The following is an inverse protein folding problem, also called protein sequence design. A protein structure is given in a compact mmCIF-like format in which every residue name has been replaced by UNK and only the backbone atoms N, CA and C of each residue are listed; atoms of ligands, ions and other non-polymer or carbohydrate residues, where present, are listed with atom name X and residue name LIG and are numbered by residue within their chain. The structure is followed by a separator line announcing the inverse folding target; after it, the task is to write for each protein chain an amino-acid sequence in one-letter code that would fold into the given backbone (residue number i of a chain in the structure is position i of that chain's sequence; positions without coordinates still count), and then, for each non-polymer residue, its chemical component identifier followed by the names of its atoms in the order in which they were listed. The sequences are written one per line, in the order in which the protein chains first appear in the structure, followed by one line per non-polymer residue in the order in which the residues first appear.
data_IF_440456656143
#
_entry.id   IF_440456656143
#
_cell.length_a   1.000
_cell.length_b   1.000
_cell.length_c   1.000
_cell.angle_alpha   90.00
_cell.angle_beta   90.00
_cell.angle_gamma   90.00
#
_symmetry.space_group_name_H-M   'P 1'
#
loop_
_entity.id
_entity.type
_entity.pdbx_description
1 polymer ?
#
# COMPACT_ATOMS: atom_id res chain seq x y z
N UNK A 1 17.02 -9.41 12.79
CA UNK A 1 15.40 -9.91 12.42
C UNK A 1 14.37 -8.83 11.89
N UNK A 2 14.28 -8.30 12.88
CA UNK A 2 12.79 -7.05 12.32
C UNK A 2 13.35 -6.58 11.26
N UNK A 3 14.60 -5.61 11.51
CA UNK A 3 15.12 -4.80 10.17
C UNK A 3 15.35 -5.54 8.63
N UNK A 4 15.99 -6.44 8.64
CA UNK A 4 16.33 -7.41 7.56
C UNK A 4 14.00 -7.63 7.07
N UNK A 5 13.50 -7.89 7.65
CA UNK A 5 12.41 -8.09 7.37
C UNK A 5 11.21 -6.49 6.44
N UNK A 6 11.73 -5.71 7.12
CA UNK A 6 11.04 -4.47 6.58
C UNK A 6 11.78 -4.26 5.53
N UNK A 7 13.24 -4.43 4.94
CA UNK A 7 13.80 -4.28 3.64
C UNK A 7 13.59 -5.32 2.47
N UNK A 8 13.52 -6.33 2.99
CA UNK A 8 13.13 -7.23 1.77
C UNK A 8 11.48 -7.14 1.44
N UNK A 9 10.64 -6.92 2.65
CA UNK A 9 9.37 -6.86 2.07
C UNK A 9 9.01 -5.30 1.16
N UNK A 10 9.77 -4.02 1.75
CA UNK A 10 9.71 -3.03 0.75
C UNK A 10 10.37 -3.78 -0.73
N UNK A 11 11.79 -4.14 -0.75
CA UNK A 11 12.17 -4.78 -1.98
C UNK A 11 11.50 -5.64 -2.73
N UNK A 12 10.90 -6.42 -1.88
CA UNK A 12 9.80 -7.19 -2.82
C UNK A 12 8.73 -6.33 -3.44
N UNK A 13 8.15 -5.35 -2.79
CA UNK A 13 6.97 -4.90 -3.74
C UNK A 13 7.59 -3.98 -4.17
N UNK A 14 8.73 -3.29 -4.24
CA UNK A 14 9.61 -2.43 -4.98
C UNK A 14 10.02 -3.30 -6.49
N UNK A 15 10.14 -4.54 -6.49
CA UNK A 15 10.69 -5.52 -7.79
C UNK A 15 8.99 -5.78 -8.58
N UNK A 16 7.50 -5.84 -7.60
CA UNK A 16 6.82 -6.16 -8.19
C UNK A 16 6.30 -4.82 -9.48
N UNK A 17 5.79 -4.13 -8.41
CA UNK A 17 6.04 -2.46 -9.18
C UNK A 17 6.81 -2.10 -10.81
N UNK A 18 8.02 -2.82 -10.73
CA UNK A 18 9.11 -2.68 -11.83
C UNK A 18 8.31 -3.51 -12.78
N UNK A 19 8.41 -4.86 -12.16
CA UNK A 19 7.57 -5.79 -12.90
C UNK A 19 6.50 -5.39 -13.75
N UNK A 20 6.02 -4.69 -13.27
CA UNK A 20 4.56 -4.37 -13.35
C UNK A 20 4.61 -3.28 -14.66
N UNK A 21 5.74 -2.26 -14.88
CA UNK A 21 5.60 -0.93 -15.63
C UNK A 21 6.50 -1.64 -16.76
N UNK A 22 7.49 -3.00 -16.63
CA UNK A 22 7.85 -3.54 -18.23
C UNK A 22 7.15 -4.51 -18.52
N UNK A 23 6.03 -5.14 -18.07
CA UNK A 23 5.17 -6.36 -18.32
C UNK A 23 4.43 -4.93 -19.31
N UNK A 24 3.74 -3.95 -18.97
CA UNK A 24 2.71 -2.85 -19.44
C UNK A 24 3.63 -2.52 -20.76
N UNK A 25 5.33 -2.09 -20.66
CA UNK A 25 5.71 -1.22 -21.41
C UNK A 25 5.36 -2.17 -23.09
N UNK A 26 6.18 -3.80 -22.54
CA UNK A 26 6.30 -4.55 -23.22
C UNK A 26 4.98 -4.96 -24.22
N UNK A 27 3.95 -4.75 -23.16
CA UNK A 27 2.38 -4.92 -23.58
C UNK A 27 1.90 -3.63 -24.87
N UNK A 28 2.48 -2.76 -24.37
CA UNK A 28 2.16 -1.84 -25.32
C UNK A 28 2.73 -1.77 -26.62
N UNK A 29 4.51 -2.33 -26.58
CA UNK A 29 4.97 -2.58 -27.77
C UNK A 29 4.04 -3.45 -28.92
N UNK A 30 4.41 -4.86 -28.38
CA UNK A 30 3.85 -6.15 -29.23
C UNK A 30 2.18 -4.93 -29.65
N UNK A 31 1.40 -4.75 -29.06
CA UNK A 31 -0.04 -3.96 -29.81
C UNK A 31 0.46 -2.78 -30.44
N UNK A 32 1.02 -2.07 -30.19
CA UNK A 32 1.57 -1.19 -31.73
C UNK A 32 2.10 -2.03 -32.67
N UNK A 33 3.04 -3.00 -32.79
CA UNK A 33 3.71 -3.47 -33.66
C UNK A 33 2.63 -4.17 -34.72
N UNK A 34 1.60 -5.13 -33.60
CA UNK A 34 0.73 -5.44 -34.18
C UNK A 34 -0.65 -4.71 -35.09
N UNK A 35 -0.75 -3.79 -34.40
CA UNK A 35 -1.71 -3.00 -35.49
C UNK A 35 -0.54 -2.07 -36.59
N UNK A 36 0.52 -1.78 -36.34
CA UNK A 36 1.42 -1.77 -37.40
C UNK A 36 1.39 -2.50 -38.51
N UNK A 37 1.31 -3.92 -38.34
CA UNK A 37 1.30 -5.08 -39.66
C UNK A 37 0.00 -5.10 -39.44
N UNK A 38 -1.65 -4.92 -39.05
CA UNK A 38 -2.04 -5.12 -39.81
C UNK A 38 -2.69 -3.88 -40.74
N UNK A 39 -2.02 -2.30 -40.55
CA UNK A 39 -2.69 -1.51 -40.81
C UNK A 39 -1.61 -1.15 -41.90
N UNK A 40 -0.68 -2.14 -42.25
CA UNK A 40 0.39 -2.04 -43.58
C UNK A 40 -0.41 -3.13 -44.07
N UNK A 41 -0.60 -4.20 -43.80
CA UNK A 41 -1.26 -5.17 -44.77
C UNK A 41 -2.52 -4.88 -45.75
N UNK A 42 -3.13 -3.79 -44.65
CA UNK A 42 -4.90 -3.35 -45.11
C UNK A 42 -4.36 -2.54 -46.70
N UNK A 43 -3.27 -1.50 -46.46
CA UNK A 43 -2.76 -0.57 -46.80
C UNK A 43 -2.45 -1.04 -47.99
N UNK A 44 -2.01 -2.50 -48.43
CA UNK A 44 -1.58 -3.21 -49.49
C UNK A 44 -2.29 -3.19 -50.09
N UNK A 45 -3.04 -4.47 -49.50
CA UNK A 45 -4.78 -4.25 -50.03
C UNK A 45 -5.85 -3.12 -50.73
N UNK A 46 -5.35 -2.11 -50.47
CA UNK A 46 -6.07 -1.06 -51.04
C UNK A 46 -5.25 -0.67 -52.35
N UNK A 47 -4.08 -0.71 -52.24
CA UNK A 47 -3.09 -0.61 -53.12
C UNK A 47 -3.28 -1.68 -54.40
N UNK A 48 -3.61 -2.72 -53.95
CA UNK A 48 -3.83 -3.73 -54.82
C UNK A 48 -4.97 -3.64 -55.48
N UNK A 49 -6.23 -3.32 -54.78
CA UNK A 49 -7.41 -2.86 -55.45
C UNK A 49 -7.42 -2.00 -56.23
N UNK A 50 -6.69 -0.68 -56.17
CA UNK A 50 -6.34 0.77 -57.14
C UNK A 50 -6.12 0.20 -58.60
N UNK A 51 -4.69 -1.01 -57.86
CA UNK A 51 -3.89 -1.45 -59.28
C UNK A 51 -5.11 -2.58 -60.34
N UNK A 52 -5.77 -3.43 -60.21
CA UNK A 52 -7.01 -4.28 -60.69
C UNK A 52 -8.01 -3.48 -61.03
N UNK A 53 -8.21 -2.05 -60.37
CA UNK A 53 -9.45 -1.18 -60.86
C UNK A 53 -8.87 -0.31 -62.14
N UNK A 54 -7.52 0.10 -62.41
CA UNK A 54 -6.56 0.89 -63.08
C UNK A 54 -6.39 -0.38 -64.65
N UNK A 55 -5.83 -1.62 -64.47
CA UNK A 55 -5.84 -2.66 -64.92
C UNK A 55 -7.70 -3.15 -65.53
N UNK A 56 -8.53 -3.38 -65.63
CA UNK A 56 -9.82 -3.22 -65.57
C UNK A 56 -10.28 -2.20 -66.59
N UNK A 57 -9.74 -0.99 -66.38
CA UNK A 57 -10.06 0.14 -67.53
C UNK A 57 -9.38 0.01 -68.79
N UNK A 58 -8.69 -1.15 -68.83
CA UNK A 58 -7.45 -1.08 -70.10
C UNK A 58 -8.25 -2.06 -71.08
N UNK A 59 -8.00 -1.71 -72.43
CA UNK A 59 -8.53 -2.47 -73.74
C UNK A 59 -8.07 -3.81 -73.57
N UNK A 60 -9.45 -4.75 -74.13
CA UNK A 60 -8.95 -6.38 -74.01
C UNK A 60 -7.31 -6.75 -74.92
N UNK A 61 -6.37 -7.20 -74.63
CA UNK A 61 -5.75 -7.95 -74.95
C UNK A 61 -4.36 -7.03 -74.76
N UNK A 62 -3.99 -5.67 -73.89
CA UNK A 62 -3.17 -4.74 -73.38
C UNK A 62 -2.46 -6.15 -72.39
N UNK A 63 -0.91 -6.13 -72.75
CA UNK A 63 -0.01 -6.89 -72.12
C UNK A 63 0.90 -5.87 -70.65
N UNK A 64 0.26 -6.31 -69.71
CA UNK A 64 0.93 -5.90 -68.44
C UNK A 64 1.94 -6.71 -68.11
N UNK A 65 3.07 -6.33 -67.56
CA UNK A 65 4.25 -6.58 -66.54
C UNK A 65 4.15 -7.76 -65.80
N UNK A 66 4.30 -8.79 -65.41
CA UNK A 66 4.18 -9.75 -64.29
C UNK A 66 5.75 -10.23 -63.93
N UNK A 67 5.51 -10.61 -62.49
CA UNK A 67 6.85 -10.59 -61.57
C UNK A 67 8.10 -11.48 -62.56
N UNK A 68 8.83 -11.22 -62.95
CA UNK A 68 9.90 -11.94 -63.50
C UNK A 68 10.34 -13.35 -62.51
N UNK A 69 10.53 -14.63 -62.85
CA UNK A 69 10.58 -15.83 -61.89
C UNK A 69 11.74 -15.58 -61.36
N UNK A 70 12.42 -14.17 -61.99
CA UNK A 70 14.10 -14.44 -61.88
C UNK A 70 14.15 -13.59 -60.02
N UNK A 71 12.99 -12.93 -59.67
CA UNK A 71 12.86 -12.06 -58.80
C UNK A 71 11.78 -12.55 -57.66
N UNK A 72 11.57 -14.01 -57.89
CA UNK A 72 10.77 -14.46 -57.01
C UNK A 72 11.09 -14.85 -55.38
N UNK A 73 12.33 -14.60 -55.28
CA UNK A 73 13.14 -14.32 -54.07
C UNK A 73 13.01 -13.03 -53.43
N UNK A 74 12.63 -12.29 -54.09
CA UNK A 74 12.69 -10.63 -53.61
C UNK A 74 11.35 -10.38 -52.71
N UNK A 75 11.45 -9.42 -51.83
CA UNK A 75 10.34 -8.96 -50.82
C UNK A 75 9.44 -7.50 -51.70
N UNK A 76 9.56 -8.05 -52.71
CA UNK A 76 8.58 -6.65 -53.99
C UNK A 76 7.16 -7.63 -54.23
N UNK A 77 6.05 -6.82 -53.83
CA UNK A 77 4.55 -7.23 -54.41
C UNK A 77 4.63 -7.06 -55.62
N UNK A 78 3.66 -7.99 -55.93
CA UNK A 78 3.38 -7.93 -57.68
C UNK A 78 2.79 -6.97 -58.16
N UNK A 79 2.10 -6.64 -57.54
CA UNK A 79 1.54 -5.11 -58.01
C UNK A 79 2.41 -4.05 -58.40
N UNK A 80 3.27 -4.34 -58.17
CA UNK A 80 4.37 -3.03 -57.58
C UNK A 80 5.14 -3.24 -59.15
N UNK A 81 5.46 -4.57 -60.14
CA UNK A 81 5.84 -4.78 -61.63
C UNK A 81 4.47 -4.18 -62.18
N UNK A 82 3.60 -4.27 -61.74
CA UNK A 82 2.34 -4.00 -62.28
C UNK A 82 1.67 -2.61 -62.34
N UNK A 83 2.28 -1.56 -61.49
CA UNK A 83 2.46 -0.09 -61.66
C UNK A 83 3.31 0.54 -61.91
N UNK A 84 4.57 -0.28 -62.55
CA UNK A 84 5.19 0.46 -63.65
C UNK A 84 5.03 0.42 -65.14
N UNK A 85 4.50 -0.30 -65.35
CA UNK A 85 3.24 -0.85 -67.09
C UNK A 85 2.52 -0.10 -67.15
N UNK A 86 1.59 0.20 -65.85
CA UNK A 86 0.45 0.72 -65.74
C UNK A 86 0.90 2.45 -66.19
N UNK A 87 1.72 3.31 -65.50
CA UNK A 87 2.66 4.46 -66.04
C UNK A 87 2.99 4.22 -66.99
N UNK A 88 3.85 3.70 -67.86
CA UNK A 88 4.11 3.51 -69.37
C UNK A 88 2.66 3.85 -69.93
N UNK A 89 1.69 3.36 -70.03
CA UNK A 89 0.72 3.17 -70.33
C UNK A 89 -0.19 4.43 -70.34
N UNK A 90 0.48 5.50 -69.28
CA UNK A 90 -0.12 6.71 -69.42
C UNK A 90 -1.48 6.61 -68.02
N UNK A 91 -1.03 5.73 -67.58
CA UNK A 91 -3.06 5.48 -65.67
C UNK A 91 -1.71 5.93 -64.67
N UNK A 92 -1.27 7.02 -64.46
CA UNK A 92 -0.47 7.12 -63.10
C UNK A 92 -1.39 6.66 -61.88
N UNK A 93 -0.74 6.27 -60.57
CA UNK A 93 -1.24 5.91 -59.58
C UNK A 93 -2.07 6.92 -59.07
N UNK A 94 -3.41 6.87 -58.51
CA UNK A 94 -4.28 7.56 -57.99
C UNK A 94 -4.51 7.12 -56.43
N UNK A 95 -3.52 8.24 -55.81
CA UNK A 95 -3.57 8.04 -54.13
C UNK A 95 -5.22 8.69 -53.72
N UNK A 96 -5.76 9.96 -54.29
CA UNK A 96 -7.34 9.60 -54.35
C UNK A 96 -8.10 7.94 -54.14
N UNK A 97 -8.14 6.99 -54.64
CA UNK A 97 -8.49 6.14 -55.11
C UNK A 97 -7.82 4.97 -54.24
N UNK A 98 -6.43 5.02 -53.94
CA UNK A 98 -6.24 4.71 -52.83
C UNK A 98 -6.74 4.63 -51.36
N UNK A 99 -6.78 6.15 -50.93
CA UNK A 99 -7.42 6.36 -50.00
C UNK A 99 -8.74 5.68 -50.02
N UNK A 100 -9.55 6.60 -51.00
CA UNK A 100 -10.96 5.68 -50.86
C UNK A 100 -11.56 4.43 -50.37
N UNK A 101 -10.45 3.32 -51.12
CA UNK A 101 -10.41 1.76 -50.94
C UNK A 101 -10.12 1.78 -49.08
N UNK A 102 -8.71 2.08 -48.80
CA UNK A 102 -8.10 2.37 -47.65
C UNK A 102 -9.48 2.37 -46.68
N UNK A 103 -9.37 3.93 -46.86
CA UNK A 103 -11.30 4.04 -45.58
C UNK A 103 -12.17 2.44 -45.36
N UNK A 104 -12.39 2.50 -46.93
CA UNK A 104 -13.60 1.39 -46.77
C UNK A 104 -13.01 0.14 -45.82
N UNK A 105 -11.35 -0.15 -46.00
CA UNK A 105 -10.93 -1.31 -45.70
C UNK A 105 -10.77 -1.08 -44.11
N UNK A 106 -10.31 -0.13 -43.43
CA UNK A 106 -10.41 0.14 -42.61
C UNK A 106 -11.64 0.15 -41.30
N UNK A 107 -12.58 0.50 -42.50
CA UNK A 107 -14.08 1.30 -41.49
C UNK A 107 -14.52 -0.38 -41.53
N UNK A 108 -14.64 -1.42 -42.01
CA UNK A 108 -14.82 -2.70 -42.34
C UNK A 108 -14.36 -3.49 -40.56
N UNK A 109 -13.04 -3.26 -40.71
CA UNK A 109 -12.08 -3.87 -39.75
C UNK A 109 -11.94 -3.41 -38.43
N UNK A 110 -13.30 -2.15 -38.57
CA UNK A 110 -13.39 -1.11 -37.14
C UNK A 110 -12.01 -0.31 -36.79
N UNK A 111 -11.45 0.27 -37.33
CA UNK A 111 -9.65 0.79 -37.25
C UNK A 111 -10.41 2.17 -37.80
N UNK A 112 -9.77 3.34 -36.99
CA UNK A 112 -10.17 4.55 -36.97
C UNK A 112 -9.76 4.84 -38.42
N UNK A 113 -10.86 5.66 -39.09
CA UNK A 113 -10.60 5.77 -40.21
C UNK A 113 -9.73 7.75 -40.28
N UNK A 114 -9.27 7.98 -39.85
CA UNK A 114 -8.63 9.25 -39.65
C UNK A 114 -6.90 9.08 -39.97
N UNK A 115 -6.53 8.93 -41.04
CA UNK A 115 -5.37 8.80 -41.87
C UNK A 115 -4.92 10.10 -42.95
N UNK A 116 -3.90 9.81 -42.72
CA UNK A 116 -2.76 10.14 -44.06
C UNK A 116 -2.35 9.85 -44.73
N UNK A 117 -1.88 9.11 -46.30
CA UNK A 117 -1.14 9.01 -47.21
C UNK A 117 -0.10 9.59 -47.60
N UNK A 118 1.14 9.22 -48.13
CA UNK A 118 2.08 9.93 -48.01
C UNK A 118 2.36 9.31 -49.55
N UNK A 119 2.87 9.56 -50.71
CA UNK A 119 3.73 8.91 -51.86
C UNK A 119 4.99 9.64 -51.83
N UNK A 120 5.94 8.52 -51.42
CA UNK A 120 7.60 9.50 -51.37
C UNK A 120 8.72 8.76 -52.57
N UNK A 121 9.20 9.59 -52.54
CA UNK A 121 10.30 9.20 -53.76
C UNK A 121 11.44 9.39 -53.06
N UNK A 122 12.60 8.23 -52.32
CA UNK A 122 13.11 8.03 -51.55
C UNK A 122 12.97 8.56 -50.12
N UNK A 123 13.35 9.43 -49.66
CA UNK A 123 13.02 10.20 -48.36
C UNK A 123 12.22 11.47 -48.61
N UNK A 124 12.03 12.51 -50.14
CA UNK A 124 10.66 13.34 -49.68
C UNK A 124 9.45 12.87 -50.70
N UNK A 125 8.69 13.17 -49.66
CA UNK A 125 7.33 13.10 -49.79
C UNK A 125 6.61 14.05 -51.25
N UNK A 126 6.34 13.55 -52.08
CA UNK A 126 6.18 13.99 -53.31
C UNK A 126 4.67 14.09 -53.16
N UNK A 127 3.47 13.82 -53.17
CA UNK A 127 2.02 13.63 -52.86
C UNK A 127 1.34 13.39 -51.08
N UNK A 128 0.38 14.18 -51.24
CA UNK A 128 0.00 13.61 -49.72
C UNK A 128 -1.36 13.56 -50.01
N UNK A 129 -2.24 13.14 -48.88
CA UNK A 129 -3.88 12.60 -49.28
C UNK A 129 -4.31 12.24 -48.05
N UNK A 130 -5.32 13.10 -47.67
CA UNK A 130 -6.00 12.99 -46.58
C UNK A 130 -5.82 14.30 -44.97
N UNK A 131 -6.22 14.30 -43.92
CA UNK A 131 -6.00 15.36 -42.69
C UNK A 131 -4.50 14.84 -42.21
N UNK A 132 -3.75 15.71 -42.40
CA UNK A 132 -2.73 15.85 -41.77
C UNK A 132 -2.98 16.79 -40.52
N UNK A 133 -3.65 16.34 -39.82
CA UNK A 133 -3.70 17.27 -38.26
C UNK A 133 -2.43 16.81 -37.20
N UNK A 134 -1.76 17.86 -36.90
CA UNK A 134 -0.92 17.47 -36.30
C UNK A 134 -1.59 16.89 -34.97
N UNK A 135 -1.57 15.46 -34.47
CA UNK A 135 -1.85 14.83 -33.43
C UNK A 135 -0.37 14.31 -33.05
N UNK A 136 -0.70 14.04 -31.47
CA UNK A 136 0.48 13.82 -30.63
C UNK A 136 0.96 12.27 -30.51
N UNK A 137 -0.29 11.88 -31.12
CA UNK A 137 0.04 10.03 -31.08
C UNK A 137 -0.74 9.15 -32.64
N UNK A 138 0.16 9.14 -33.33
CA UNK A 138 -0.18 8.94 -34.45
C UNK A 138 0.60 7.26 -34.80
N UNK A 139 0.24 6.40 -35.71
CA UNK A 139 1.22 5.25 -36.19
C UNK A 139 0.97 5.10 -37.68
N UNK A 140 3.01 5.42 -37.86
CA UNK A 140 2.72 4.80 -39.28
C UNK A 140 2.94 3.29 -39.69
N UNK A 141 2.41 3.19 -41.07
CA UNK A 141 2.66 1.67 -41.30
C UNK A 141 4.08 1.60 -42.18
N UNK A 142 4.68 0.39 -42.40
CA UNK A 142 5.30 0.09 -43.38
C UNK A 142 5.68 0.89 -44.19
N UNK A 143 6.63 0.91 -45.15
CA UNK A 143 6.69 1.70 -46.31
C UNK A 143 6.31 0.55 -47.23
N UNK A 144 5.55 0.44 -48.20
CA UNK A 144 4.81 -0.38 -49.40
C UNK A 144 5.76 0.34 -50.63
N UNK A 145 6.70 -0.47 -50.95
CA UNK A 145 6.94 0.20 -52.33
C UNK A 145 5.82 -0.29 -53.69
N UNK A 146 5.75 0.20 -54.06
CA UNK A 146 5.05 0.31 -55.35
C UNK A 146 5.84 0.78 -56.88
N UNK A 147 7.24 0.63 -57.08
CA UNK A 147 8.15 0.37 -57.94
C UNK A 147 9.03 -0.85 -57.41
N UNK A 148 9.35 -1.89 -58.59
CA UNK A 148 10.14 -2.50 -58.60
C UNK A 148 12.01 -2.30 -57.90
N UNK A 149 12.53 -0.76 -58.72
CA UNK A 149 13.73 -0.55 -58.21
C UNK A 149 13.59 0.45 -56.51
N UNK A 150 12.10 0.46 -55.69
CA UNK A 150 11.84 0.88 -54.46
C UNK A 150 12.06 2.56 -54.85
N UNK A 151 11.99 2.94 -55.65
CA UNK A 151 12.37 4.64 -55.98
C UNK A 151 11.28 5.18 -55.27
N UNK A 152 10.26 4.61 -55.52
CA UNK A 152 8.43 5.28 -55.05
C UNK A 152 8.01 4.45 -53.94
N UNK A 153 7.51 4.77 -53.17
CA UNK A 153 6.83 4.01 -51.65
C UNK A 153 5.80 4.71 -51.24
N UNK A 154 4.66 4.23 -50.67
CA UNK A 154 3.62 4.64 -49.91
C UNK A 154 4.00 4.19 -48.54
N UNK A 155 3.27 5.03 -47.54
CA UNK A 155 3.32 4.93 -46.23
C UNK A 155 1.78 5.57 -45.83
N UNK A 156 1.04 5.29 -44.34
CA UNK A 156 0.01 5.75 -44.38
C UNK A 156 0.47 6.23 -42.67
N UNK A 157 -0.59 7.50 -42.31
CA UNK A 157 -0.25 7.89 -40.61
C UNK A 157 -1.42 7.63 -40.75
N UNK A 158 -1.76 6.84 -39.29
CA UNK A 158 -3.09 6.62 -38.43
C UNK A 158 -3.23 7.54 -37.53
N UNK A 159 -4.09 8.75 -37.44
CA UNK A 159 -4.53 9.43 -36.80
C UNK A 159 -5.32 8.75 -35.82
N UNK A 160 -4.88 8.95 -34.35
CA UNK A 160 -5.15 9.03 -32.66
C UNK A 160 -6.24 6.94 -32.82
N UNK A 161 -5.18 6.49 -32.68
CA UNK A 161 -5.07 4.44 -33.03
C UNK A 161 -6.06 4.43 -31.55
N UNK A 162 -6.49 5.47 -30.76
CA UNK A 162 -6.85 4.92 -29.26
C UNK A 162 -7.61 4.42 -29.00
N UNK A 163 -8.61 4.39 -29.83
CA UNK A 163 -9.63 3.07 -29.73
C UNK A 163 -9.60 1.79 -29.98
N UNK A 164 -8.68 1.61 -30.66
CA UNK A 164 -7.54 0.19 -30.68
C UNK A 164 -6.78 0.10 -29.81
N UNK A 165 -6.32 0.85 -29.26
CA UNK A 165 -5.32 0.28 -27.90
C UNK A 165 -6.60 0.04 -26.75
N UNK A 166 -7.30 0.85 -26.47
CA UNK A 166 -8.41 0.95 -25.65
C UNK A 166 -8.91 -0.43 -25.73
N UNK A 167 -9.62 -1.34 -26.89
CA UNK A 167 -10.28 -2.37 -26.79
C UNK A 167 -9.37 -3.84 -26.89
N UNK A 168 -7.81 -3.47 -27.22
CA UNK A 168 -6.81 -4.50 -26.57
C UNK A 168 -6.62 -4.57 -24.97
N UNK A 169 -5.91 -2.84 -24.75
CA UNK A 169 -5.68 -3.17 -23.91
C UNK A 169 -6.07 -2.73 -22.30
N UNK A 170 -7.58 -2.39 -22.59
CA UNK A 170 -8.21 -1.71 -21.55
C UNK A 170 -8.49 -2.52 -20.46
N UNK A 171 -8.52 -4.16 -20.54
CA UNK A 171 -8.88 -5.17 -19.27
C UNK A 171 -7.40 -5.25 -18.59
N UNK A 172 -6.60 -4.55 -19.19
CA UNK A 172 -5.19 -4.61 -18.64
C UNK A 172 -4.57 -3.67 -18.04
N UNK A 173 -5.16 -2.79 -18.49
CA UNK A 173 -5.32 -0.91 -18.23
C UNK A 173 -5.88 -1.43 -16.59
N UNK A 174 -6.78 -1.97 -16.60
CA UNK A 174 -7.98 -1.78 -15.49
C UNK A 174 -6.95 -3.16 -14.56
N UNK A 175 -6.61 -4.13 -14.64
CA UNK A 175 -6.35 -4.40 -13.73
C UNK A 175 -4.61 -4.56 -13.21
N UNK A 176 -3.37 -3.73 -13.88
CA UNK A 176 -2.84 -3.29 -13.61
C UNK A 176 -3.00 -2.41 -12.76
N UNK A 177 -3.97 -1.24 -12.92
CA UNK A 177 -4.26 -0.18 -11.75
C UNK A 177 -5.23 -0.97 -10.87
N UNK A 178 -6.01 -2.08 -10.66
CA UNK A 178 -6.49 -2.41 -9.14
C UNK A 178 -5.21 -2.84 -8.38
N UNK A 179 -4.09 -3.66 -9.14
CA UNK A 179 -3.00 -4.38 -8.41
C UNK A 179 -1.94 -3.24 -7.97
N UNK A 180 -2.41 -1.94 -8.83
CA UNK A 180 -1.09 -1.45 -8.30
C UNK A 180 -1.47 -0.56 -6.85
N UNK A 181 -3.10 -0.33 -6.57
CA UNK A 181 -3.53 0.33 -5.71
C UNK A 181 -3.82 -0.97 -4.48
N UNK A 182 -3.68 -1.94 -4.77
CA UNK A 182 -3.69 -3.23 -3.75
C UNK A 182 -1.98 -3.31 -3.37
N UNK A 183 -1.60 -3.04 -4.22
CA UNK A 183 -0.17 -2.71 -3.41
C UNK A 183 0.23 -1.44 -2.35
N UNK A 184 -0.17 0.10 -3.37
CA UNK A 184 -0.14 0.81 -1.98
C UNK A 184 -0.80 0.52 -0.94
N UNK A 185 -1.96 -0.22 -0.67
CA UNK A 185 -2.72 -0.56 0.22
C UNK A 185 -1.88 -1.34 1.58
N UNK A 186 -1.42 -2.56 0.75
CA UNK A 186 -0.50 -2.88 1.89
C UNK A 186 0.81 -2.41 2.32
N UNK A 187 1.26 -1.37 1.26
CA UNK A 187 2.56 -0.75 1.77
C UNK A 187 2.08 0.19 3.18
N UNK A 188 0.72 0.90 2.72
CA UNK A 188 0.17 1.49 4.00
C UNK A 188 0.09 0.80 5.93
N UNK A 189 -0.87 -0.29 5.06
CA UNK A 189 -0.81 -1.13 6.00
C UNK A 189 0.29 -1.88 6.92
N UNK A 190 1.35 -1.86 6.42
CA UNK A 190 2.67 -2.64 6.30
C UNK A 190 3.24 -1.93 7.68
N UNK A 191 3.07 0.00 6.40
CA UNK A 191 4.02 0.87 8.00
C UNK A 191 2.96 1.19 8.79
N UNK A 192 1.70 0.89 9.16
CA UNK A 192 0.37 1.47 10.75
C UNK A 192 0.98 -0.09 11.00
N UNK A 193 1.40 -1.19 10.93
CA UNK A 193 1.88 -2.52 11.71
C UNK A 193 2.88 -2.24 12.34
N UNK A 194 3.85 -1.81 11.34
CA UNK A 194 5.19 -1.62 11.80
C UNK A 194 5.50 -0.39 12.86
N UNK A 195 4.76 0.97 12.84
CA UNK A 195 4.41 1.93 13.49
C UNK A 195 3.92 1.34 15.12
N UNK A 196 2.61 0.43 15.02
CA UNK A 196 2.10 0.38 16.17
C UNK A 196 3.42 -0.68 16.91
N UNK A 197 3.75 -1.68 16.34
CA UNK A 197 4.86 -2.62 16.92
C UNK A 197 6.25 -1.97 17.43
N UNK A 198 6.82 -1.06 16.76
CA UNK A 198 7.83 0.35 17.44
C UNK A 198 6.91 0.56 18.29
N UNK A 199 6.22 1.22 18.86
CA UNK A 199 5.65 2.15 19.92
C UNK A 199 4.97 0.97 21.51
N UNK A 200 4.79 -0.23 20.98
CA UNK A 200 4.67 -1.13 21.86
C UNK A 200 6.12 -2.07 22.57
N UNK A 201 7.08 -1.66 21.61
CA UNK A 201 8.30 -2.12 21.67
C UNK A 201 9.58 -0.89 22.77
N UNK A 202 8.85 0.11 22.43
CA UNK A 202 9.31 1.86 23.11
C UNK A 202 8.82 1.06 24.56
N UNK A 203 7.11 1.24 24.86
CA UNK A 203 6.42 0.78 25.83
C UNK A 203 7.09 0.25 26.67
N UNK A 204 7.59 -1.13 26.16
CA UNK A 204 8.00 -2.53 26.79
C UNK A 204 9.47 -2.04 27.28
N UNK A 205 10.21 -1.33 26.66
CA UNK A 205 11.74 -0.90 26.95
C UNK A 205 11.76 0.31 28.25
N UNK A 206 10.86 0.85 28.03
CA UNK A 206 10.61 2.05 29.08
C UNK A 206 10.33 1.59 30.36
N UNK A 207 9.22 0.89 30.12
CA UNK A 207 8.67 0.16 31.51
C UNK A 207 9.74 -0.79 32.28
N UNK A 208 10.43 -1.65 31.24
CA UNK A 208 12.10 -2.56 31.90
C UNK A 208 12.99 -1.61 32.35
N UNK A 209 13.34 -0.44 32.11
CA UNK A 209 13.88 0.90 32.35
C UNK A 209 13.49 1.44 33.94
N UNK A 210 12.35 1.76 33.72
CA UNK A 210 11.53 1.98 35.20
C UNK A 210 11.68 1.35 35.99
N UNK A 211 11.22 -0.17 36.02
CA UNK A 211 11.23 -1.41 36.80
C UNK A 211 12.37 -1.62 37.83
N UNK A 212 13.76 -1.53 37.10
CA UNK A 212 15.11 -1.90 37.29
C UNK A 212 15.38 -0.68 38.37
N UNK A 213 14.84 0.44 37.75
CA UNK A 213 15.34 1.70 38.92
C UNK A 213 14.51 1.11 40.11
N UNK A 214 13.43 1.23 39.70
CA UNK A 214 12.27 1.30 41.02
C UNK A 214 12.49 0.20 41.98
N UNK A 215 13.68 -1.20 41.66
CA UNK A 215 14.25 -2.22 42.38
C UNK A 215 15.35 -1.91 43.24
N UNK A 216 16.20 -0.88 42.17
CA UNK A 216 17.68 -0.33 42.61
C UNK A 216 17.38 0.34 44.01
N UNK A 217 16.79 1.11 44.20
CA UNK A 217 16.42 2.14 45.14
C UNK A 217 16.06 1.25 46.61
N UNK A 218 15.01 0.48 46.90
CA UNK A 218 15.37 -0.07 48.18
C UNK A 218 16.20 -1.30 48.25
N UNK A 219 16.59 -1.76 47.27
CA UNK A 219 17.60 -2.88 47.28
C UNK A 219 19.13 -1.97 47.92
N UNK A 220 19.17 -0.52 47.45
CA UNK A 220 20.78 0.14 47.82
C UNK A 220 20.32 0.54 49.05
N UNK A 221 18.92 0.34 49.95
CA UNK A 221 18.72 0.76 51.03
C UNK A 221 19.06 -0.29 52.05
N UNK A 222 18.56 -1.10 51.45
CA UNK A 222 18.59 -2.98 52.03
C UNK A 222 20.09 -3.31 52.77
N UNK A 223 21.28 -3.01 51.47
CA UNK A 223 22.31 -2.92 51.32
C UNK A 223 23.08 -1.88 52.69
N UNK A 224 22.96 -0.52 52.77
CA UNK A 224 23.04 0.30 53.48
C UNK A 224 23.13 -0.32 54.78
N UNK A 225 21.62 -0.74 54.97
CA UNK A 225 21.24 -1.02 56.26
C UNK A 225 21.99 -2.24 56.97
N UNK A 226 22.37 -3.38 56.17
CA UNK A 226 22.64 -4.33 56.10
C UNK A 226 24.51 -4.00 56.58
N UNK A 227 25.25 -3.19 56.18
CA UNK A 227 26.49 -2.91 56.20
C UNK A 227 26.33 -2.00 57.67
N UNK A 228 25.48 -1.08 58.05
CA UNK A 228 25.42 -0.60 59.13
C UNK A 228 25.54 -1.69 60.66
N UNK A 229 25.17 -2.35 60.02
CA UNK A 229 24.52 -3.48 61.35
C UNK A 229 26.35 -4.75 61.41
N UNK A 230 26.52 -4.70 60.08
CA UNK A 230 27.65 -6.16 60.09
C UNK A 230 28.84 -4.97 60.87
N UNK A 231 28.71 -3.26 60.69
CA UNK A 231 29.94 -2.82 61.69
C UNK A 231 29.95 -2.70 62.54
N UNK A 232 29.10 -3.24 63.85
CA UNK A 232 29.05 -2.99 65.52
C UNK A 232 28.59 -1.62 65.39
N UNK A 233 28.13 -0.69 65.15
CA UNK A 233 28.28 0.57 65.23
C UNK A 233 26.77 0.93 66.01
N UNK A 234 25.75 0.01 66.21
CA UNK A 234 24.78 -0.14 66.49
C UNK A 234 24.17 -0.75 67.64
N UNK A 235 24.97 -1.76 67.82
CA UNK A 235 24.99 -3.09 69.12
C UNK A 235 25.00 -2.01 70.24
N UNK A 236 25.33 -0.23 70.76
CA UNK A 236 24.90 -0.26 71.94
C UNK A 236 23.61 0.92 72.21
N UNK A 237 22.93 0.59 70.64
CA UNK A 237 21.84 1.47 70.64
C UNK A 237 20.43 0.95 70.04
N UNK A 238 20.51 0.02 70.63
CA UNK A 238 19.57 -0.74 70.42
C UNK A 238 17.87 -0.17 69.88
N UNK A 239 17.70 0.83 70.05
CA UNK A 239 16.64 1.44 69.07
C UNK A 239 16.87 2.40 67.86
N UNK A 240 18.31 2.30 67.78
CA UNK A 240 18.31 3.06 66.58
C UNK A 240 18.29 1.51 65.62
N UNK A 241 18.94 0.35 66.13
CA UNK A 241 18.88 -0.85 65.46
C UNK A 241 18.00 -1.13 65.36
N UNK A 242 16.69 -1.37 65.98
CA UNK A 242 15.51 -1.88 65.84
C UNK A 242 14.98 -0.74 64.29
N UNK A 243 15.14 0.16 64.73
CA UNK A 243 14.69 1.44 63.51
C UNK A 243 15.07 0.85 61.91
N UNK A 244 16.83 0.60 62.07
CA UNK A 244 17.21 0.32 60.70
C UNK A 244 16.86 -1.06 60.22
N UNK A 245 16.29 -2.14 61.13
CA UNK A 245 15.37 -3.26 61.03
C UNK A 245 14.04 -3.47 60.12
N UNK A 246 13.56 -2.14 60.93
CA UNK A 246 11.89 -1.82 60.39
C UNK A 246 12.17 -1.27 59.17
N UNK A 247 13.10 -0.42 58.70
CA UNK A 247 13.65 0.23 57.46
C UNK A 247 13.93 -0.92 56.20
N UNK A 248 14.82 -1.80 56.84
CA UNK A 248 15.31 -3.15 55.73
C UNK A 248 14.06 -4.29 55.24
N UNK A 249 13.18 -4.11 56.30
CA UNK A 249 11.61 -5.06 55.95
C UNK A 249 10.20 -4.16 55.28
N UNK A 250 10.73 -3.08 55.74
CA UNK A 250 9.85 -2.31 54.91
C UNK A 250 10.19 -2.10 53.14
N UNK A 251 11.24 -2.01 53.11
CA UNK A 251 12.09 -2.27 51.45
C UNK A 251 12.08 -3.77 50.96
N UNK A 252 12.18 -3.99 51.82
CA UNK A 252 11.66 -6.16 51.53
C UNK A 252 10.70 -6.23 51.27
N UNK A 253 9.54 -6.14 51.68
CA UNK A 253 8.41 -6.00 51.16
C UNK A 253 8.04 -4.98 50.45
N UNK A 254 8.23 -4.03 49.43
CA UNK A 254 8.62 -3.09 49.01
C UNK A 254 8.85 -4.18 47.57
N UNK A 255 10.25 -4.48 47.83
CA UNK A 255 10.54 -5.37 46.94
C UNK A 255 9.83 -6.47 46.09
N UNK A 256 8.82 -7.07 47.05
CA UNK A 256 7.99 -8.36 47.19
C UNK A 256 7.26 -8.09 46.52
N UNK A 257 6.20 -6.86 46.44
CA UNK A 257 5.04 -6.34 46.18
C UNK A 257 5.23 -5.81 44.79
N UNK A 258 6.59 -5.31 44.29
CA UNK A 258 7.01 -4.58 43.13
C UNK A 258 7.17 -6.25 41.69
N UNK A 259 7.71 -7.34 42.81
CA UNK A 259 7.73 -8.93 41.96
C UNK A 259 6.73 -9.08 41.95
N UNK A 260 5.60 -9.17 42.76
CA UNK A 260 4.43 -9.50 42.16
C UNK A 260 3.13 -9.07 41.45
N UNK A 261 3.69 -7.63 41.08
CA UNK A 261 3.46 -6.90 40.31
C UNK A 261 3.55 -6.88 38.54
N UNK A 262 5.05 -7.16 38.50
CA UNK A 262 5.44 -7.59 37.52
C UNK A 262 5.55 -9.46 36.52
N UNK A 263 4.87 -10.03 37.55
CA UNK A 263 4.65 -11.20 37.85
C UNK A 263 2.67 -11.00 36.72
N UNK A 264 2.28 -10.46 37.64
CA UNK A 264 1.13 -9.95 37.62
C UNK A 264 0.82 -9.35 35.90
N UNK A 265 1.73 -8.76 35.22
CA UNK A 265 1.66 -8.04 34.40
C UNK A 265 2.17 -9.08 32.86
N UNK A 266 3.12 -10.02 33.60
CA UNK A 266 3.41 -11.03 32.77
C UNK A 266 2.17 -12.02 32.63
N UNK A 267 1.50 -12.53 33.16
CA UNK A 267 0.69 -13.47 33.40
C UNK A 267 -0.80 -12.27 32.58
N UNK A 268 -0.89 -11.40 32.51
CA UNK A 268 -1.71 -10.77 31.79
C UNK A 268 -1.29 -10.39 29.62
N UNK A 269 0.01 -10.11 30.32
CA UNK A 269 0.98 -10.01 28.64
C UNK A 269 0.54 -11.37 28.02
N UNK A 270 0.62 -12.53 28.30
CA UNK A 270 0.59 -13.70 28.08
C UNK A 270 -0.83 -14.54 27.94
N UNK A 271 -1.83 -14.07 27.84
CA UNK A 271 -3.01 -14.30 28.38
C UNK A 271 -3.28 -15.69 29.55
N UNK A 272 -1.83 -16.03 30.23
CA UNK A 272 -2.41 -16.96 31.54
C UNK A 272 -3.21 -16.29 33.10
N UNK A 273 -3.26 -15.01 32.93
CA UNK A 273 -4.32 -15.05 34.39
C UNK A 273 -5.27 -15.38 34.40
N UNK A 274 -5.42 -16.33 35.00
CA UNK A 274 -6.71 -16.78 35.50
C UNK A 274 -7.68 -16.03 36.61
N UNK A 275 -9.01 -15.38 36.14
CA UNK A 275 -9.80 -14.79 37.31
C UNK A 275 -10.71 -15.35 37.75
N UNK A 276 -10.95 -15.64 38.85
CA UNK A 276 -12.34 -16.11 39.41
C UNK A 276 -12.89 -15.09 40.13
N UNK A 277 -13.83 -14.86 38.62
CA UNK A 277 -15.09 -13.64 38.33
C UNK A 277 -16.38 -14.37 39.51
N UNK A 278 -16.36 -13.82 40.67
CA UNK A 278 -18.02 -13.51 41.20
C UNK A 278 -19.10 -12.62 41.92
N UNK A 279 -19.94 -13.04 42.01
CA UNK A 279 -20.56 -11.34 42.10
C UNK A 279 -20.10 -11.03 43.87
N UNK A 280 -19.15 -9.54 43.46
CA UNK A 280 -18.97 -8.79 44.63
C UNK A 280 -19.46 -7.80 45.11
N UNK A 281 -19.54 -7.60 46.44
CA UNK A 281 -20.11 -6.22 46.68
C UNK A 281 -19.16 -5.26 46.80
N UNK A 282 -19.56 -3.97 46.18
CA UNK A 282 -18.80 -2.75 46.25
C UNK A 282 -18.36 -2.34 47.42
N UNK A 283 -19.83 -2.28 48.16
CA UNK A 283 -19.45 -1.18 48.99
C UNK A 283 -18.21 -1.42 50.44
N UNK A 284 -18.05 -2.57 50.72
CA UNK A 284 -16.97 -2.67 51.64
C UNK A 284 -15.63 -3.23 50.80
N UNK A 285 -14.94 -3.04 49.57
CA UNK A 285 -14.04 -2.88 48.99
C UNK A 285 -13.70 -1.24 49.34
N UNK A 286 -14.83 -0.26 48.60
CA UNK A 286 -14.79 0.99 48.29
C UNK A 286 -14.55 1.72 49.56
N UNK A 287 -15.25 1.47 50.84
CA UNK A 287 -14.97 1.49 52.31
C UNK A 287 -13.53 1.23 53.09
N UNK A 288 -12.97 0.37 52.53
CA UNK A 288 -11.77 -0.42 53.34
C UNK A 288 -10.53 0.75 52.68
N UNK A 289 -11.05 0.88 50.86
CA UNK A 289 -10.14 1.76 50.13
C UNK A 289 -9.76 2.80 50.75
N UNK A 290 -11.19 3.84 50.57
CA UNK A 290 -11.05 5.33 51.13
C UNK A 290 -10.77 5.64 52.86
N UNK A 291 -10.87 4.01 53.95
CA UNK A 291 -10.21 4.52 55.22
C UNK A 291 -8.56 4.11 54.93
N UNK A 292 -8.44 3.08 54.08
CA UNK A 292 -6.62 3.13 53.60
C UNK A 292 -6.04 4.39 52.92
N UNK A 293 -6.61 4.70 52.43
CA UNK A 293 -6.11 6.53 51.92
C UNK A 293 -5.99 7.31 52.25
N UNK A 294 -7.25 7.52 53.27
CA UNK A 294 -7.73 8.86 54.17
C UNK A 294 -6.33 8.57 55.57
N UNK A 295 -6.10 7.32 55.64
CA UNK A 295 -5.30 7.13 56.71
C UNK A 295 -3.56 7.59 56.50
N UNK A 296 -3.39 7.03 54.94
CA UNK A 296 -2.18 7.23 54.13
C UNK A 296 -1.55 8.87 53.62
N UNK A 297 -2.32 9.11 53.64
CA UNK A 297 -2.19 10.58 52.55
C UNK A 297 -1.78 11.66 53.68
N UNK A 298 -1.13 12.18 53.07
CA UNK A 298 -0.09 13.18 53.19
C UNK A 298 -0.68 14.72 53.19
N UNK A 299 -1.75 14.68 52.04
CA UNK A 299 -2.63 15.95 52.04
C UNK A 299 -3.98 15.76 52.02
N UNK A 300 -4.95 16.81 51.88
CA UNK A 300 -6.36 16.53 52.19
C UNK A 300 -7.25 15.38 51.23
N UNK A 301 -7.39 14.55 51.50
CA UNK A 301 -8.62 13.66 50.49
C UNK A 301 -9.74 13.89 50.92
N UNK A 302 -10.82 14.30 50.15
CA UNK A 302 -11.67 13.87 50.66
C UNK A 302 -12.92 12.96 49.43
N UNK A 303 -13.31 12.39 49.81
CA UNK A 303 -14.14 11.05 48.91
C UNK A 303 -15.75 11.47 49.34
N UNK A 304 -16.45 11.65 47.86
CA UNK A 304 -17.69 11.38 47.89
C UNK A 304 -18.07 9.95 47.10
N UNK A 305 -19.00 9.59 47.71
CA UNK A 305 -19.14 7.66 47.04
C UNK A 305 -20.91 8.04 47.05
N UNK A 306 -21.31 7.55 45.45
CA UNK A 306 -22.46 7.47 45.30
C UNK A 306 -22.49 6.43 44.37
N UNK A 307 -22.70 4.52 45.24
CA UNK A 307 -23.02 3.78 44.54
C UNK A 307 -24.68 2.91 44.49
N UNK A 308 -25.04 3.89 42.99
CA UNK A 308 -26.34 3.00 42.41
C UNK A 308 -26.14 1.70 42.12
N UNK A 309 -25.39 0.83 41.97
CA UNK A 309 -24.96 -0.58 42.04
C UNK A 309 -24.13 -0.77 42.72
N UNK A 310 -24.51 -2.00 43.61
CA UNK A 310 -23.90 -2.41 44.78
C UNK A 310 -23.38 -3.70 44.72
N UNK A 311 -23.26 -4.41 43.46
CA UNK A 311 -22.87 -5.80 43.19
C UNK A 311 -21.99 -5.41 41.55
N UNK A 312 -21.01 -5.94 41.38
CA UNK A 312 -19.79 -6.28 40.21
C UNK A 312 -19.60 -7.75 39.94
N UNK A 313 -20.06 -8.31 38.95
CA UNK A 313 -19.62 -9.67 38.32
C UNK A 313 -17.98 -9.29 37.87
N UNK A 314 -16.92 -9.97 38.92
CA UNK A 314 -15.63 -9.36 38.98
C UNK A 314 -14.53 -10.22 39.75
N UNK A 315 -13.35 -10.59 39.53
CA UNK A 315 -12.47 -10.96 40.58
C UNK A 315 -12.72 -10.05 42.00
N UNK A 316 -12.53 -10.25 42.75
CA UNK A 316 -12.63 -9.86 44.04
C UNK A 316 -11.21 -9.35 44.67
N UNK A 317 -10.30 -9.66 44.24
CA UNK A 317 -9.17 -9.15 44.71
C UNK A 317 -8.35 -8.23 43.71
N UNK A 318 -8.38 -8.98 42.34
CA UNK A 318 -7.94 -8.10 40.90
C UNK A 318 -9.07 -6.55 40.85
N UNK A 319 -9.83 -6.33 41.14
CA UNK A 319 -11.32 -5.31 41.50
C UNK A 319 -10.43 -4.35 42.37
N UNK A 320 -10.42 -4.30 43.38
CA UNK A 320 -9.72 -4.04 44.59
C UNK A 320 -7.95 -3.38 44.14
N UNK A 321 -7.93 -3.99 43.69
CA UNK A 321 -6.12 -3.54 43.19
C UNK A 321 -6.45 -2.36 41.83
N UNK A 322 -7.82 -3.01 41.34
CA UNK A 322 -7.53 -1.48 39.63
C UNK A 322 -8.27 -0.39 40.35
N UNK A 323 -9.41 -0.61 41.39
CA UNK A 323 -9.90 1.01 42.56
C UNK A 323 -8.77 1.26 43.20
N UNK A 324 -7.86 0.73 43.49
CA UNK A 324 -6.75 1.31 44.54
C UNK A 324 -5.52 2.29 43.82
N UNK A 325 -5.39 1.50 42.65
CA UNK A 325 -4.53 2.18 41.83
C UNK A 325 -5.28 3.29 40.92
N UNK A 326 -6.39 3.24 41.08
CA UNK A 326 -6.86 4.73 39.99
C UNK A 326 -7.31 5.33 41.19
N UNK A 327 -6.90 5.31 43.05
CA UNK A 327 -7.13 6.39 44.01
C UNK A 327 -6.09 6.44 43.99
N UNK A 328 -5.13 6.12 44.27
CA UNK A 328 -3.59 6.03 44.36
C UNK A 328 -2.95 7.47 42.89
N UNK A 329 -3.39 7.10 41.92
CA UNK A 329 -3.33 7.81 40.59
C UNK A 329 -4.13 9.31 40.74
N UNK A 330 -5.08 9.22 41.13
CA UNK A 330 -5.39 10.49 41.88
C UNK A 330 -4.82 11.20 42.87
N UNK A 331 -4.48 11.29 43.90
CA UNK A 331 -4.27 11.42 45.07
C UNK A 331 -2.35 11.81 44.40
N UNK A 332 -1.70 10.90 43.89
CA UNK A 332 -0.11 11.29 43.54
C UNK A 332 -0.32 12.16 42.64
N UNK A 333 -1.30 12.37 41.41
CA UNK A 333 -1.21 13.75 40.06
C UNK A 333 -1.77 14.90 41.12
N UNK A 334 -2.67 14.81 41.91
CA UNK A 334 -3.28 16.02 42.30
C UNK A 334 -2.36 16.79 42.69
N UNK A 335 -2.41 18.29 42.86
CA UNK A 335 -1.74 19.76 43.81
C UNK A 335 -1.55 19.31 45.60
N UNK A 336 -2.74 20.32 45.80
CA UNK A 336 -2.52 20.67 47.31
C UNK A 336 -3.46 19.69 48.06
N UNK A 337 -4.51 19.48 47.53
CA UNK A 337 -5.68 18.70 47.65
C UNK A 337 -6.34 17.89 46.85
N UNK A 338 -7.47 16.78 47.30
CA UNK A 338 -7.84 16.33 45.97
C UNK A 338 -9.26 15.84 46.45
N UNK A 339 -9.98 16.23 45.50
CA UNK A 339 -11.44 15.31 45.36
C UNK A 339 -11.90 14.34 44.99
N UNK A 340 -12.37 13.45 45.11
CA UNK A 340 -12.34 11.82 44.38
C UNK A 340 -13.76 11.48 44.39
N UNK A 341 -14.35 11.39 43.42
CA UNK A 341 -15.97 10.96 43.16
C UNK A 341 -15.87 9.69 42.73
N UNK A 342 -16.42 9.18 43.57
CA UNK A 342 -17.10 7.35 43.18
C UNK A 342 -17.76 7.03 42.87
N UNK A 343 -18.11 6.64 41.88
CA UNK A 343 -20.07 6.37 41.22
C UNK A 343 -19.68 4.68 40.56
N UNK A 344 -21.18 4.50 40.86
CA UNK A 344 -21.37 3.28 40.04
C UNK A 344 -22.76 3.24 39.62
N UNK A 345 -22.47 2.78 38.50
CA UNK A 345 -24.22 2.79 38.12
C UNK A 345 -24.62 1.85 37.14
N UNK A 346 -25.86 1.22 36.91
CA UNK A 346 -26.10 -0.22 36.37
C UNK A 346 -26.60 0.08 34.91
N UNK A 347 -26.06 -0.75 33.64
CA UNK A 347 -26.21 -0.79 32.61
C UNK A 347 -26.81 -2.28 32.21
N UNK A 348 -27.07 -2.31 31.16
CA UNK A 348 -28.47 -3.50 30.89
C UNK A 348 -27.41 -4.94 30.87
N UNK A 349 -25.90 -4.65 30.62
CA UNK A 349 -24.69 -5.75 30.85
C UNK A 349 -24.16 -5.56 31.11
N UNK A 350 -23.70 -4.39 32.25
CA UNK A 350 -22.40 -4.16 32.66
C UNK A 350 -22.77 -2.85 34.10
N UNK A 351 -21.79 -3.33 34.58
CA UNK A 351 -21.95 -2.28 36.11
C UNK A 351 -20.86 -1.74 35.68
N UNK A 352 -20.93 -0.38 35.80
CA UNK A 352 -20.09 0.62 35.54
C UNK A 352 -19.49 1.68 36.56
N UNK A 353 -18.21 1.59 36.94
CA UNK A 353 -17.53 2.06 38.17
C UNK A 353 -16.53 3.23 37.27
N UNK A 354 -16.81 4.43 38.62
CA UNK A 354 -16.29 5.34 37.89
C UNK A 354 -15.32 5.66 38.83
N UNK A 355 -14.38 6.53 38.73
CA UNK A 355 -13.57 6.97 39.39
C UNK A 355 -12.85 8.75 39.06
N UNK A 356 -13.27 9.38 39.61
CA UNK A 356 -13.32 11.01 38.37
C UNK A 356 -12.33 11.76 39.94
N UNK A 357 -11.43 12.66 39.74
CA UNK A 357 -10.81 13.49 40.33
C UNK A 357 -10.61 14.63 39.96
N UNK A 358 -10.80 15.94 40.59
CA UNK A 358 -10.26 17.26 40.12
C UNK A 358 -9.40 17.92 39.20
#
# INVERSE_FOLDING_TARGET
MRKYIKIITISGLFILVLIQIIWLYSSYQFNKNEIVFKTSHLLENAINAETFSRLGSLPQGTMVKSRPQSDSGKDIPEFAYMQESLDELGKPISLDTIAKYYKQILEEENINNHFCLYLLKGNSIIQNKGNAHYSFFYIETQKIPIRNDFSYVIKAQIINPNKFFFQKMGILLVSTTILLIFVVFCIIYQVRIISKMNKISQIREDFSYAMVHDMKTPLSTIMMVQDMLKSGRLDTRPEIKNKYMSIAKSETDHLFALTNKILTISKLENHKLEMNKTEVELTPIIEKLTKKFKAKAQKPVNFIISLQAKTAYADNDYLGEVISNLIDNAIKYSKESVEINITTEESERYTILKVRDN
#
